data_IF_368131250253
#
_entry.id   IF_368131250253
#
_cell.length_a   1.000
_cell.length_b   1.000
_cell.length_c   1.000
_cell.angle_alpha   90.00
_cell.angle_beta   90.00
_cell.angle_gamma   90.00
#
_symmetry.space_group_name_H-M   'P 1'
#
loop_
_entity.id
_entity.type
_entity.pdbx_description
1 polymer ?
#
# COMPACT_ATOMS: atom_id res chain seq x y z
N UNK A 1 24.03 8.35 -3.37
CA UNK A 1 22.86 7.43 -3.57
C UNK A 1 22.24 7.15 -2.40
N UNK A 2 21.21 7.13 -1.66
CA UNK A 2 20.47 6.60 -0.56
C UNK A 2 20.16 5.19 -1.19
N UNK A 3 20.37 4.02 -0.98
CA UNK A 3 19.76 2.67 -1.33
C UNK A 3 18.26 2.81 -0.27
N UNK A 4 17.05 2.91 -1.27
CA UNK A 4 15.96 3.17 -0.22
C UNK A 4 14.81 2.65 -1.27
N UNK A 5 14.02 1.41 -0.67
CA UNK A 5 13.06 1.06 -1.26
C UNK A 5 11.68 2.31 -0.91
N UNK A 6 11.08 2.46 -2.25
CA UNK A 6 9.82 3.73 -2.16
C UNK A 6 8.33 3.19 -1.77
N UNK A 7 7.47 3.11 -1.04
CA UNK A 7 6.21 2.74 -0.99
C UNK A 7 5.52 3.95 -1.54
N UNK A 8 4.64 4.16 -1.72
CA UNK A 8 3.47 4.72 -2.32
C UNK A 8 2.19 4.21 -2.20
N UNK A 9 1.41 4.98 -1.53
CA UNK A 9 -0.67 4.85 -1.37
C UNK A 9 -1.02 5.83 -1.42
N UNK A 10 -2.68 4.99 -2.35
CA UNK A 10 -3.72 6.34 -2.94
C UNK A 10 -4.63 5.90 -2.69
N UNK A 11 -5.68 6.97 -1.58
CA UNK A 11 -6.88 6.37 -1.74
C UNK A 11 -7.53 7.30 -2.75
N UNK A 12 -8.78 6.68 -2.66
CA UNK A 12 -9.75 7.08 -4.11
C UNK A 12 -11.40 6.53 -3.13
N UNK A 13 -12.38 7.81 -3.64
CA UNK A 13 -13.51 7.37 -3.25
C UNK A 13 -14.09 5.92 -4.02
N UNK A 14 -15.32 5.91 -3.95
CA UNK A 14 -16.04 4.87 -4.97
C UNK A 14 -16.32 5.41 -6.59
N UNK A 15 -15.92 6.43 -6.59
CA UNK A 15 -16.46 7.22 -7.67
C UNK A 15 -14.76 7.23 -8.99
N UNK A 16 -13.79 7.04 -8.17
CA UNK A 16 -12.37 7.22 -8.96
C UNK A 16 -11.63 7.96 -8.03
N UNK A 17 -12.39 9.00 -7.50
CA UNK A 17 -12.37 10.75 -7.27
C UNK A 17 -11.13 10.36 -6.26
N UNK A 18 -9.50 10.99 -6.54
CA UNK A 18 -8.47 11.43 -5.48
C UNK A 18 -8.99 11.73 -3.99
N UNK A 19 -8.52 11.15 -3.25
CA UNK A 19 -9.19 11.42 -1.70
C UNK A 19 -7.68 11.94 -0.54
N UNK A 20 -6.81 10.95 -0.84
CA UNK A 20 -5.58 11.24 0.09
C UNK A 20 -4.21 10.25 -1.15
N UNK A 21 -3.14 10.76 -0.63
CA UNK A 21 -2.02 9.83 -1.11
C UNK A 21 -0.95 9.92 0.14
N UNK A 22 -0.11 8.96 0.08
CA UNK A 22 1.58 8.88 1.51
C UNK A 22 2.30 8.16 0.31
N UNK A 23 3.32 8.79 0.83
CA UNK A 23 4.60 8.20 0.04
C UNK A 23 5.18 8.37 1.42
N UNK A 24 6.26 7.13 1.71
CA UNK A 24 7.27 6.65 2.30
C UNK A 24 8.35 5.93 1.56
N UNK A 25 9.50 5.57 2.67
CA UNK A 25 10.53 5.06 2.39
C UNK A 25 10.95 4.29 3.38
N UNK A 26 11.29 3.12 3.14
CA UNK A 26 12.87 2.36 3.87
C UNK A 26 13.67 1.95 3.58
N UNK A 27 14.70 1.76 4.39
CA UNK A 27 16.40 0.67 3.99
C UNK A 27 15.74 -0.69 3.22
N UNK A 28 16.73 -0.22 1.95
CA UNK A 28 16.22 -1.86 0.90
C UNK A 28 16.07 -3.17 1.76
N UNK A 29 15.16 -3.71 1.18
CA UNK A 29 14.72 -5.49 1.73
C UNK A 29 15.24 -6.20 0.42
N UNK A 30 16.27 -7.32 0.86
CA UNK A 30 16.76 -7.78 -0.41
C UNK A 30 15.45 -8.87 -0.79
N UNK A 31 14.28 -9.28 0.12
CA UNK A 31 13.46 -10.07 0.05
C UNK A 31 12.47 -9.18 -0.65
N UNK A 32 11.72 -9.38 -2.44
CA UNK A 32 10.36 -8.62 -2.77
C UNK A 32 9.47 -8.92 -1.90
N UNK A 33 9.33 -9.74 -1.11
CA UNK A 33 7.42 -10.70 -0.98
C UNK A 33 8.04 -10.02 0.75
N UNK A 34 8.85 -9.66 1.58
CA UNK A 34 9.03 -9.17 2.75
C UNK A 34 8.55 -7.76 2.31
N UNK A 35 9.58 -6.95 1.35
CA UNK A 35 9.31 -5.65 1.18
C UNK A 35 7.65 -5.43 0.64
N UNK A 36 7.31 -5.67 0.04
CA UNK A 36 5.54 -5.78 -0.17
C UNK A 36 4.93 -6.28 0.77
N UNK A 37 5.11 -7.21 2.03
CA UNK A 37 4.34 -7.10 2.86
C UNK A 37 4.61 -6.22 3.98
N UNK A 38 5.07 -5.98 4.12
CA UNK A 38 6.12 -4.20 4.71
C UNK A 38 4.89 -3.15 3.73
N UNK A 39 5.34 -2.93 3.25
CA UNK A 39 4.14 -2.36 2.41
C UNK A 39 2.88 -1.88 2.48
N UNK A 40 2.52 -3.36 2.44
CA UNK A 40 1.02 -3.41 2.64
C UNK A 40 0.60 -3.28 4.45
N UNK A 41 1.81 -3.44 5.13
CA UNK A 41 1.35 -3.56 6.81
C UNK A 41 1.36 -1.82 6.80
N UNK A 42 2.12 -1.00 5.92
CA UNK A 42 2.26 0.78 6.48
C UNK A 42 0.72 1.16 5.98
N UNK A 43 0.35 0.41 4.86
CA UNK A 43 -0.88 0.83 4.16
C UNK A 43 -1.78 0.61 5.20
N UNK A 44 -2.17 -0.53 5.95
CA UNK A 44 -2.86 -0.89 6.86
C UNK A 44 -2.97 -0.09 7.93
N UNK A 45 -1.73 0.39 8.65
CA UNK A 45 -1.65 1.11 9.45
C UNK A 45 -1.41 2.69 9.36
N UNK A 46 -1.35 3.41 8.27
CA UNK A 46 -1.84 4.86 8.10
C UNK A 46 -3.45 4.33 7.41
N UNK A 47 -3.91 3.66 7.21
CA UNK A 47 -5.36 3.26 7.36
C UNK A 47 -6.11 3.25 8.66
N UNK A 48 -5.78 2.95 9.72
CA UNK A 48 -6.29 3.35 11.03
C UNK A 48 -5.67 4.15 11.26
N UNK A 49 -4.84 4.61 11.08
CA UNK A 49 -4.40 6.27 11.63
C UNK A 49 -5.50 7.09 11.14
N UNK A 50 -6.08 7.34 9.81
CA UNK A 50 -6.70 8.25 9.28
C UNK A 50 -8.42 7.98 9.63
N UNK A 51 -8.39 6.76 10.24
CA UNK A 51 -9.68 6.27 10.92
C UNK A 51 -10.76 5.90 9.68
N UNK A 52 -10.36 4.94 8.42
CA UNK A 52 -10.73 4.70 7.50
C UNK A 52 -11.22 3.46 7.95
N UNK A 53 -12.65 3.32 7.27
CA UNK A 53 -13.37 2.06 7.52
C UNK A 53 -13.85 1.63 6.46
N UNK A 54 -13.94 0.09 6.28
CA UNK A 54 -15.22 -0.76 4.91
C UNK A 54 -13.93 0.14 3.75
N UNK A 55 -12.53 -0.44 3.59
CA UNK A 55 -11.73 -0.26 2.28
C UNK A 55 -11.54 -1.52 1.54
N UNK A 56 -11.26 -1.35 0.13
CA UNK A 56 -10.70 -2.70 -0.42
C UNK A 56 -9.31 -1.81 -0.78
N UNK A 57 -8.41 -2.53 -0.43
CA UNK A 57 -6.95 -2.34 -0.58
C UNK A 57 -6.63 -3.12 -2.05
N UNK A 58 -6.05 -2.40 -2.61
CA UNK A 58 -5.66 -3.07 -3.95
C UNK A 58 -4.04 -3.14 -3.60
N UNK A 59 -3.49 -3.81 -4.63
CA UNK A 59 -2.35 -4.63 -4.27
C UNK A 59 -1.37 -5.35 -5.54
N UNK A 60 -0.36 -5.00 -5.92
CA UNK A 60 0.09 -6.03 -7.23
C UNK A 60 1.15 -7.03 -7.00
N UNK A 61 1.07 -7.44 -5.67
CA UNK A 61 1.90 -8.62 -5.62
C UNK A 61 1.02 -9.48 -4.77
N UNK A 62 0.45 -10.90 -5.91
CA UNK A 62 -0.26 -11.47 -6.06
C UNK A 62 0.30 -12.51 -5.02
N UNK A 63 1.50 -13.12 -4.72
CA UNK A 63 1.70 -13.72 -3.54
C UNK A 63 1.36 -13.44 -1.94
N UNK A 64 1.85 -11.97 -1.90
CA UNK A 64 1.49 -12.02 -0.54
C UNK A 64 0.32 -11.60 -0.47
N UNK A 65 -0.71 -11.41 -1.05
CA UNK A 65 -2.11 -11.44 -1.22
C UNK A 65 -2.42 -12.63 -1.22
N UNK A 66 -2.04 -14.09 -1.62
CA UNK A 66 -2.27 -15.32 -1.29
C UNK A 66 -1.89 -15.86 0.07
N UNK A 67 -1.34 -15.54 0.12
CA UNK A 67 -0.29 -16.12 1.86
C UNK A 67 -1.24 -15.13 2.69
N UNK A 68 -1.50 -13.89 2.62
CA UNK A 68 -2.10 -13.05 3.65
C UNK A 68 -3.36 -14.15 4.16
N UNK A 69 -4.23 -14.61 2.91
CA UNK A 69 -5.07 -15.46 3.01
C UNK A 69 -5.12 -17.04 3.46
N UNK A 70 -3.76 -17.71 3.72
CA UNK A 70 -3.56 -18.39 3.30
C UNK A 70 -3.63 -19.49 5.26
N UNK A 71 -4.21 -20.47 5.71
CA UNK A 71 -3.99 -21.00 6.90
C UNK A 71 -3.06 -21.02 6.92
N UNK A 72 -1.80 -21.45 6.23
CA UNK A 72 -0.46 -21.80 6.64
C UNK A 72 -0.02 -20.46 7.48
N UNK A 73 0.76 -21.01 8.64
CA UNK A 73 1.30 -20.34 9.56
C UNK A 73 2.75 -20.10 9.34
N UNK A 74 3.80 -19.66 8.66
CA UNK A 74 5.32 -19.82 9.07
C UNK A 74 5.90 -19.46 9.81
N UNK A 75 6.90 -19.62 10.48
CA UNK A 75 8.04 -18.83 11.29
C UNK A 75 8.88 -18.35 10.78
N UNK A 76 8.55 -17.11 9.69
CA UNK A 76 9.59 -16.64 9.14
C UNK A 76 9.43 -15.16 9.05
N UNK A 77 9.52 -14.04 8.75
CA UNK A 77 9.57 -12.63 8.73
C UNK A 77 8.32 -12.42 8.29
N UNK A 78 8.54 -12.78 6.78
CA UNK A 78 6.92 -12.96 6.06
C UNK A 78 6.04 -13.26 6.89
N UNK A 79 5.90 -14.73 7.54
CA UNK A 79 4.98 -14.82 8.66
C UNK A 79 4.71 -14.22 9.74
N UNK A 80 5.60 -13.29 10.04
CA UNK A 80 5.43 -12.24 10.88
C UNK A 80 4.42 -11.14 10.87
N UNK A 81 5.04 -10.66 9.86
CA UNK A 81 4.69 -8.94 8.85
C UNK A 81 3.20 -9.89 8.50
N UNK A 82 3.06 -10.36 8.46
CA UNK A 82 1.37 -11.46 7.89
C UNK A 82 0.40 -11.60 8.73
N UNK A 83 0.56 -11.88 9.97
CA UNK A 83 0.30 -12.01 11.24
C UNK A 83 -0.43 -10.89 11.91
N UNK A 84 0.70 -9.75 11.77
CA UNK A 84 0.35 -8.50 11.91
C UNK A 84 -0.71 -7.60 10.92
N UNK A 85 -0.56 -8.09 9.71
CA UNK A 85 -1.35 -7.55 9.28
C UNK A 85 -3.24 -8.40 9.36
N UNK A 86 -3.16 -9.20 9.53
CA UNK A 86 -4.20 -10.12 9.98
C UNK A 86 -5.18 -9.63 11.10
N UNK A 87 -4.08 -9.31 12.40
CA UNK A 87 -4.69 -8.40 13.41
C UNK A 87 -5.27 -7.60 13.53
N UNK A 88 -4.62 -6.45 12.55
CA UNK A 88 -5.33 -5.41 12.05
C UNK A 88 -6.35 -5.54 11.11
N UNK A 89 -6.42 -6.38 10.22
CA UNK A 89 -7.81 -6.41 9.47
C UNK A 89 -8.68 -6.75 9.97
N UNK A 90 -8.81 -7.84 11.14
CA UNK A 90 -9.38 -8.90 12.03
C UNK A 90 -9.76 -7.91 13.14
N UNK A 91 -9.79 -6.43 13.27
CA UNK A 91 -9.97 -5.69 14.85
C UNK A 91 -9.94 -4.43 14.78
N UNK A 92 -9.25 -3.99 13.53
CA UNK A 92 -9.27 -2.20 13.27
C UNK A 92 -10.05 -2.16 11.92
N UNK A 93 -10.05 -2.63 11.21
CA UNK A 93 -10.76 -2.80 9.77
C UNK A 93 -11.37 -4.32 9.28
N UNK A 94 -11.94 -4.43 10.29
CA UNK A 94 -12.98 -5.53 9.75
C UNK A 94 -14.10 -6.18 8.84
N UNK A 95 -13.73 -4.87 7.79
CA UNK A 95 -14.66 -4.66 7.15
C UNK A 95 -14.17 -4.69 5.27
N UNK A 96 -12.55 -4.95 5.72
CA UNK A 96 -11.92 -4.50 4.62
C UNK A 96 -10.91 -5.52 4.32
N UNK A 97 -10.94 -5.41 2.95
CA UNK A 97 -10.32 -6.35 2.21
C UNK A 97 -8.75 -6.47 1.65
N UNK A 98 -8.13 -7.01 1.07
CA UNK A 98 -7.11 -7.44 0.03
C UNK A 98 -7.00 -7.85 -0.78
N UNK A 99 -6.82 -6.94 -1.89
CA UNK A 99 -6.90 -7.77 -3.18
C UNK A 99 -5.78 -7.81 -4.28
N UNK A 100 -5.72 -8.82 -5.36
CA UNK A 100 -4.57 -8.39 -6.05
C UNK A 100 -5.10 -7.63 -7.10
N UNK A 101 -4.46 -6.59 -8.15
CA UNK A 101 -4.57 -6.25 -9.15
C UNK A 101 -3.54 -6.59 -9.75
N UNK A 102 -3.60 -6.00 -11.21
CA UNK A 102 -2.38 -6.11 -11.75
C UNK A 102 -1.81 -4.98 -11.80
N UNK A 103 -0.03 -4.28 -12.35
CA UNK A 103 0.42 -3.48 -12.18
C UNK A 103 0.30 -2.34 -12.74
N UNK A 104 -0.14 -2.67 -14.16
CA UNK A 104 -0.78 -1.44 -14.67
C UNK A 104 -2.08 -0.53 -14.25
N UNK A 105 -2.57 -1.39 -13.67
CA UNK A 105 -3.42 -1.03 -13.05
C UNK A 105 -3.40 -0.47 -11.38
N UNK A 106 -2.12 -0.56 -10.98
CA UNK A 106 -1.49 -0.01 -10.00
C UNK A 106 -0.34 1.34 -10.04
N UNK A 107 -0.62 2.34 -11.01
CA UNK A 107 0.15 3.06 -11.73
C UNK A 107 0.74 4.31 -10.70
N UNK A 108 -0.75 4.59 -10.13
CA UNK A 108 -0.66 5.90 -9.19
C UNK A 108 0.22 5.39 -8.21
N UNK A 109 0.62 4.37 -7.18
CA UNK A 109 0.60 3.97 -6.12
C UNK A 109 2.51 3.76 -6.60
N UNK A 110 2.26 3.28 -7.41
CA UNK A 110 4.05 2.66 -8.37
C UNK A 110 4.89 4.32 -8.62
N UNK A 111 3.66 5.30 -9.41
CA UNK A 111 4.99 6.80 -9.57
C UNK A 111 4.95 7.17 -7.97
N UNK A 112 4.31 7.13 -6.83
CA UNK A 112 4.24 7.62 -5.72
C UNK A 112 5.51 7.20 -4.59
N UNK A 113 5.53 5.52 -4.91
CA UNK A 113 6.59 5.04 -4.38
C UNK A 113 7.99 5.74 -5.11
N UNK A 114 7.84 5.58 -6.29
CA UNK A 114 9.67 6.31 -6.81
C UNK A 114 9.55 7.63 -6.31
N UNK A 115 8.76 8.56 -6.23
CA UNK A 115 9.02 9.88 -6.17
C UNK A 115 9.78 10.04 -4.28
N UNK A 116 9.01 8.99 -3.62
CA UNK A 116 9.39 8.75 -2.12
C UNK A 116 10.23 8.86 -1.81
N UNK A 117 11.71 7.64 -2.53
CA UNK A 117 13.29 7.67 -2.20
C UNK A 117 13.69 9.22 -2.51
N UNK A 118 12.92 10.16 -2.95
CA UNK A 118 13.67 11.43 -2.75
C UNK A 118 13.49 12.55 -2.23
N UNK A 119 12.41 12.38 -1.17
CA UNK A 119 11.72 12.61 0.15
C UNK A 119 12.66 12.31 1.15
N UNK A 120 12.55 13.82 1.91
CA UNK A 120 13.54 13.55 3.73
C UNK A 120 12.75 13.21 4.60
N UNK A 121 11.42 12.44 3.85
CA UNK A 121 10.78 12.00 5.16
C UNK A 121 9.45 11.29 4.64
N UNK A 122 8.47 10.94 4.93
CA UNK A 122 6.99 10.70 4.59
C UNK A 122 6.49 11.83 4.41
N UNK A 123 5.47 12.00 3.44
CA UNK A 123 4.72 12.44 2.88
C UNK A 123 2.84 12.58 2.75
N UNK A 124 2.01 13.20 3.43
CA UNK A 124 0.80 13.10 3.32
C UNK A 124 0.47 14.11 2.20
N UNK A 125 -0.28 13.68 0.89
CA UNK A 125 -1.51 14.71 0.25
C UNK A 125 -2.48 14.68 0.50
N UNK A 126 -3.03 15.92 0.69
CA UNK A 126 -4.49 15.84 1.15
C UNK A 126 -4.95 16.41 -0.46
N UNK A 127 -4.17 17.03 -1.94
CA UNK A 127 -4.13 17.51 -2.69
C UNK A 127 -4.25 16.61 -3.21
N UNK A 128 -4.00 16.21 -4.82
CA UNK A 128 -4.24 15.87 -5.69
C UNK A 128 -2.37 15.90 -6.52
N UNK A 129 -1.31 15.05 -6.35
CA UNK A 129 -0.26 15.35 -6.34
C UNK A 129 0.17 15.17 -7.95
N UNK A 130 0.73 16.18 -8.06
CA UNK A 130 1.29 16.00 -9.85
C UNK A 130 1.61 14.81 -10.36
N UNK A 131 2.34 14.20 -9.62
CA UNK A 131 3.12 13.18 -10.23
C UNK A 131 1.98 11.87 -10.63
N UNK A 132 0.74 12.19 -10.35
CA UNK A 132 -0.21 10.86 -10.40
C UNK A 132 -1.36 11.57 -11.24
N UNK A 133 -1.82 13.06 -11.48
CA UNK A 133 -2.60 13.64 -11.81
C UNK A 133 -3.19 13.34 -12.89
N UNK A 134 -2.59 12.87 -14.13
CA UNK A 134 -2.73 12.14 -15.13
C UNK A 134 -3.42 10.67 -15.33
N UNK A 135 -3.09 10.01 -13.74
CA UNK A 135 -3.32 8.61 -13.66
C UNK A 135 -4.62 8.63 -13.60
N UNK A 136 -5.04 9.61 -12.38
CA UNK A 136 -6.06 9.47 -11.78
C UNK A 136 -7.04 10.23 -12.54
N UNK A 137 -6.74 11.32 -13.57
CA UNK A 137 -7.68 11.60 -14.61
C UNK A 137 -7.71 10.73 -15.97
N UNK A 138 -7.26 9.87 -15.78
CA UNK A 138 -8.01 8.95 -17.06
C UNK A 138 -8.04 7.74 -16.94
N UNK A 139 -8.05 7.73 -15.71
CA UNK A 139 -8.93 6.42 -15.01
C UNK A 139 -10.35 7.08 -14.91
N UNK A 140 -10.74 7.92 -14.72
CA UNK A 140 -12.02 8.84 -14.39
C UNK A 140 -13.24 8.52 -15.47
N UNK A 141 -12.66 8.10 -16.66
CA UNK A 141 -13.24 8.03 -18.38
C UNK A 141 -14.03 6.90 -18.35
#
# INVERSE_FOLDING_TARGET
MSNKVGIGMCIRDTNGCFVAARTEWMEPILDVDIGEAMGLLRALNWMNEIQLTNVDLEMDCKRVVDSLYSSRTYRSDLGDILSDCRTILSTSLVNSHVKFIRRQANEAAHRLARVATSLASFHNFIDLPTCITDVILNEMR
#
